data_IF_303751768388
#
_entry.id   IF_303751768388
#
_cell.length_a   1.000
_cell.length_b   1.000
_cell.length_c   1.000
_cell.angle_alpha   90.00
_cell.angle_beta   90.00
_cell.angle_gamma   90.00
#
_symmetry.space_group_name_H-M   'P 1'
#
loop_
_entity.id
_entity.type
_entity.pdbx_description
1 polymer ?
#
# COMPACT_ATOMS: atom_id res chain seq x y z
N UNK A 1 -4.98 9.24 -2.40
CA UNK A 1 -4.75 11.02 -2.07
C UNK A 1 -3.33 11.17 -3.05
N UNK A 2 -3.09 11.82 -3.97
CA UNK A 2 -1.95 11.93 -5.03
C UNK A 2 -1.64 13.93 -5.26
N UNK A 3 -0.75 13.57 -5.23
CA UNK A 3 0.24 15.16 -5.90
C UNK A 3 -0.67 15.80 -6.70
N UNK A 4 -1.32 15.69 -7.59
CA UNK A 4 -1.62 15.93 -8.90
C UNK A 4 -3.77 15.67 -8.88
N UNK A 5 -3.91 14.30 -8.26
CA UNK A 5 -5.14 14.55 -8.21
C UNK A 5 -5.84 13.80 -7.22
N UNK A 6 -6.77 13.75 -5.95
CA UNK A 6 -7.71 12.96 -5.23
C UNK A 6 -8.30 12.68 -6.16
N UNK A 7 -8.46 10.91 -6.01
CA UNK A 7 -9.67 10.23 -6.71
C UNK A 7 -10.48 9.05 -5.41
N UNK A 8 -11.66 9.14 -5.88
CA UNK A 8 -12.46 8.45 -4.40
C UNK A 8 -13.40 7.49 -5.66
N UNK A 9 -12.74 6.21 -4.88
CA UNK A 9 -13.86 4.74 -6.04
C UNK A 9 -14.23 4.37 -4.67
N UNK A 10 -15.70 3.89 -4.85
CA UNK A 10 -16.93 2.92 -4.18
C UNK A 10 -17.41 1.97 -5.26
N UNK A 11 -16.86 0.51 -3.89
CA UNK A 11 -16.96 -0.47 -5.03
C UNK A 11 -18.01 -1.21 -4.09
N UNK A 12 -18.78 -2.30 -4.29
CA UNK A 12 -19.72 -2.99 -3.95
C UNK A 12 -19.01 -4.70 -4.47
N UNK A 13 -18.25 -5.04 -3.47
CA UNK A 13 -17.72 -6.83 -3.19
C UNK A 13 -19.29 -7.73 -3.37
N UNK A 14 -19.32 -8.33 -4.31
CA UNK A 14 -20.32 -9.62 -4.49
C UNK A 14 -20.43 -10.37 -3.13
N UNK A 15 -21.11 -10.55 -2.23
CA UNK A 15 -21.25 -11.62 -1.87
C UNK A 15 -20.90 -13.05 -2.57
N UNK A 16 -20.24 -13.90 -2.09
CA UNK A 16 -19.70 -15.72 -2.76
C UNK A 16 -21.07 -16.35 -2.33
N UNK A 17 -21.71 -16.82 -3.60
CA UNK A 17 -22.26 -17.54 -4.23
C UNK A 17 -22.31 -19.27 -2.75
N UNK A 18 -23.69 -19.09 -2.47
CA UNK A 18 -23.27 -20.29 -1.47
C UNK A 18 -23.24 -21.35 -1.89
N UNK A 19 -23.29 -21.42 -3.19
CA UNK A 19 -23.07 -22.82 -4.04
C UNK A 19 -21.79 -23.48 -4.41
N UNK A 20 -20.72 -22.66 -4.42
CA UNK A 20 -19.14 -22.67 -4.30
C UNK A 20 -18.92 -22.70 -5.90
N UNK A 21 -19.86 -22.40 -6.62
CA UNK A 21 -19.33 -22.04 -8.48
C UNK A 21 -18.47 -20.74 -8.00
N UNK A 22 -17.19 -21.10 -8.30
CA UNK A 22 -16.03 -19.67 -8.60
C UNK A 22 -17.02 -19.13 -9.89
N UNK A 23 -17.63 -18.56 -10.28
CA UNK A 23 -17.74 -17.73 -11.15
C UNK A 23 -17.80 -15.99 -10.97
N UNK A 24 -17.01 -15.31 -10.98
CA UNK A 24 -17.43 -13.83 -11.14
C UNK A 24 -17.73 -13.18 -10.03
N UNK A 25 -18.82 -13.92 -9.05
CA UNK A 25 -19.19 -13.12 -8.08
C UNK A 25 -18.52 -13.01 -6.68
N UNK A 26 -17.04 -12.64 -7.06
CA UNK A 26 -16.25 -12.11 -5.78
C UNK A 26 -15.36 -11.00 -6.50
N UNK A 27 -15.53 -10.43 -7.58
CA UNK A 27 -14.47 -9.46 -8.00
C UNK A 27 -15.75 -7.90 -7.80
N UNK A 28 -15.03 -7.20 -6.96
CA UNK A 28 -15.51 -5.85 -6.94
C UNK A 28 -15.85 -5.02 -7.91
N UNK A 29 -17.32 -4.27 -7.97
CA UNK A 29 -17.76 -3.94 -9.01
C UNK A 29 -17.20 -2.25 -8.48
N UNK A 30 -17.18 -1.21 -8.99
CA UNK A 30 -16.93 0.11 -9.21
C UNK A 30 -18.45 0.35 -9.52
N UNK A 31 -18.80 1.52 -8.62
CA UNK A 31 -20.50 1.95 -8.11
C UNK A 31 -20.53 3.52 -8.26
N UNK A 32 -19.30 3.87 -7.54
CA UNK A 32 -19.11 5.77 -8.25
C UNK A 32 -17.76 5.83 -8.16
N UNK A 33 -17.21 6.91 -8.74
CA UNK A 33 -15.94 7.52 -8.69
C UNK A 33 -16.38 8.97 -8.88
N UNK A 34 -15.21 9.51 -8.27
CA UNK A 34 -14.48 10.76 -7.89
C UNK A 34 -13.30 11.44 -7.68
N UNK A 35 -13.50 12.17 -8.91
CA UNK A 35 -11.57 13.02 -8.66
C UNK A 35 -11.96 14.28 -8.61
N UNK A 36 -11.03 15.04 -7.70
CA UNK A 36 -10.88 16.17 -7.83
C UNK A 36 -8.72 17.00 -7.91
N UNK A 37 -8.72 17.98 -8.30
CA UNK A 37 -7.31 18.50 -8.41
C UNK A 37 -6.88 18.78 -7.04
N UNK A 38 -5.57 17.95 -6.83
CA UNK A 38 -4.84 17.59 -5.96
C UNK A 38 -4.53 19.55 -5.80
N UNK A 39 -4.65 20.36 -4.92
CA UNK A 39 -3.73 21.43 -4.43
C UNK A 39 -2.43 21.33 -2.90
N UNK A 40 -3.60 20.47 -2.04
CA UNK A 40 -2.26 20.57 -0.98
C UNK A 40 -1.60 19.38 -0.94
N UNK A 41 -1.09 18.60 -2.27
CA UNK A 41 0.12 17.86 -2.00
C UNK A 41 1.03 18.41 -2.71
N UNK A 42 2.71 18.11 -2.42
CA UNK A 42 3.66 18.43 -2.98
C UNK A 42 4.45 17.11 -2.92
N UNK A 43 4.99 16.52 -3.84
CA UNK A 43 5.79 14.96 -3.88
C UNK A 43 5.16 14.36 -2.97
N UNK A 44 3.71 13.96 -2.61
CA UNK A 44 3.64 12.76 -2.08
C UNK A 44 3.41 13.43 -0.95
N UNK A 45 3.75 14.72 -0.03
CA UNK A 45 3.56 14.98 1.22
C UNK A 45 2.28 16.05 1.38
N UNK A 46 1.49 15.87 2.15
CA UNK A 46 0.33 16.77 2.36
C UNK A 46 1.06 18.61 2.89
N UNK A 47 1.02 19.93 2.10
CA UNK A 47 1.52 20.88 2.56
C UNK A 47 0.81 21.83 2.87
N UNK A 48 -0.76 21.74 2.52
CA UNK A 48 -1.71 22.34 2.63
C UNK A 48 -3.10 21.39 3.20
N UNK A 49 -3.17 21.17 4.49
CA UNK A 49 -4.11 20.37 5.31
C UNK A 49 -5.80 20.87 4.78
N UNK A 50 -6.15 22.03 4.51
CA UNK A 50 -7.54 22.50 4.00
C UNK A 50 -8.14 22.31 2.49
N UNK A 51 -6.96 23.13 1.57
CA UNK A 51 -7.01 22.49 0.90
C UNK A 51 -7.43 21.08 0.43
N UNK A 52 -6.21 19.81 0.95
CA UNK A 52 -6.59 18.70 1.23
C UNK A 52 -7.78 18.42 1.04
N UNK A 53 -8.45 18.61 2.34
CA UNK A 53 -9.78 18.10 2.91
C UNK A 53 -10.67 18.52 1.85
N UNK A 54 -10.34 19.71 1.14
CA UNK A 54 -11.44 20.44 0.23
C UNK A 54 -11.80 19.49 -1.32
N UNK A 55 -10.35 19.23 -1.37
CA UNK A 55 -10.21 18.06 -2.37
C UNK A 55 -10.68 16.68 -2.48
N UNK A 56 -10.48 16.10 -0.41
CA UNK A 56 -10.88 14.90 -0.51
C UNK A 56 -12.75 14.97 -0.42
N UNK A 57 -13.30 16.48 0.16
CA UNK A 57 -14.18 16.32 0.63
C UNK A 57 -15.49 16.14 -0.96
N UNK A 58 -15.04 16.88 -2.01
CA UNK A 58 -15.21 16.97 -2.99
C UNK A 58 -14.71 15.53 -3.72
N UNK A 59 -14.14 14.99 -3.75
CA UNK A 59 -13.99 13.48 -4.25
C UNK A 59 -14.82 12.77 -3.70
N UNK A 60 -15.23 12.60 -2.65
CA UNK A 60 -16.13 11.78 -2.20
C UNK A 60 -17.50 11.82 -2.24
N UNK A 61 -17.88 13.05 -2.15
CA UNK A 61 -18.94 13.76 -2.50
C UNK A 61 -19.42 13.04 -4.13
N UNK A 62 -18.53 13.44 -4.81
CA UNK A 62 -19.01 12.78 -6.50
C UNK A 62 -18.87 11.11 -6.43
N UNK A 63 -18.23 11.09 -6.08
CA UNK A 63 -18.26 9.28 -5.90
C UNK A 63 -19.87 8.98 -5.38
N UNK A 64 -20.39 9.28 -4.33
CA UNK A 64 -21.35 9.44 -3.43
C UNK A 64 -22.89 9.55 -4.12
N UNK A 65 -22.64 10.47 -4.99
CA UNK A 65 -23.41 11.19 -5.56
C UNK A 65 -23.74 10.27 -7.18
N UNK A 66 -22.67 9.12 -7.94
CA UNK A 66 -22.83 8.38 -8.38
C UNK A 66 -23.02 7.18 -8.27
N UNK A 67 -22.58 6.74 -7.13
CA UNK A 67 -23.31 4.95 -5.81
C UNK A 67 -24.60 5.56 -5.62
N UNK A 68 -25.09 6.66 -5.44
CA UNK A 68 -26.49 6.58 -4.96
C UNK A 68 -26.57 6.08 -3.52
N UNK A 69 -24.94 5.86 -2.96
CA UNK A 69 -24.40 5.53 -1.61
C UNK A 69 -23.76 6.56 -0.69
N UNK A 70 -23.90 6.77 0.54
CA UNK A 70 -22.93 7.70 1.47
C UNK A 70 -22.02 6.50 2.23
N UNK A 71 -20.95 6.84 2.58
CA UNK A 71 -19.65 6.11 2.78
C UNK A 71 -19.36 6.64 4.52
N UNK A 72 -18.88 5.90 5.38
CA UNK A 72 -18.28 5.78 6.59
C UNK A 72 -16.77 5.86 6.95
N UNK A 73 -16.82 4.88 5.78
CA UNK A 73 -14.99 3.95 5.94
C UNK A 73 -14.81 4.44 4.31
N UNK A 74 -13.00 4.53 4.84
CA UNK A 74 -12.16 4.12 3.13
C UNK A 74 -10.64 3.84 3.82
N UNK A 75 -10.58 2.73 2.74
CA UNK A 75 -9.35 2.47 2.70
C UNK A 75 -8.34 3.58 1.72
N UNK A 76 -7.30 4.11 2.51
CA UNK A 76 -6.25 4.86 1.90
C UNK A 76 -4.40 4.41 1.21
N UNK A 77 -4.90 4.66 -0.06
CA UNK A 77 -3.66 4.53 -0.78
C UNK A 77 -2.55 5.79 -0.61
N UNK A 78 -1.45 5.10 -0.21
CA UNK A 78 -0.44 5.83 0.13
C UNK A 78 0.91 5.38 -0.49
N UNK A 79 1.23 6.62 -1.31
CA UNK A 79 2.53 7.17 -1.64
C UNK A 79 3.32 7.89 -1.21
N UNK A 80 3.33 8.48 -0.54
CA UNK A 80 4.10 9.13 1.13
C UNK A 80 4.97 8.46 1.70
N UNK A 81 5.52 9.43 2.45
CA UNK A 81 5.91 8.89 3.80
C UNK A 81 7.36 8.43 3.74
N UNK A 82 8.40 8.46 2.98
CA UNK A 82 9.37 7.16 2.14
C UNK A 82 8.87 6.26 3.10
N UNK A 83 8.48 5.13 2.37
CA UNK A 83 8.10 3.73 2.75
C UNK A 83 9.81 3.17 2.94
N UNK A 84 9.68 1.98 3.84
CA UNK A 84 11.02 1.15 3.83
C UNK A 84 10.51 -0.26 3.93
N UNK A 85 11.00 -0.79 3.16
CA UNK A 85 10.82 -2.36 3.20
C UNK A 85 12.20 -3.25 3.84
N UNK A 86 11.45 -3.98 4.80
CA UNK A 86 12.41 -4.51 5.41
C UNK A 86 11.96 -6.45 5.34
N UNK A 87 13.14 -7.41 5.35
CA UNK A 87 12.84 -8.59 5.62
C UNK A 87 13.01 -9.45 6.90
N UNK A 88 12.41 -9.80 7.88
CA UNK A 88 12.19 -10.04 9.09
C UNK A 88 12.06 -11.42 9.29
N UNK A 89 13.23 -12.43 9.18
CA UNK A 89 12.89 -13.81 9.66
C UNK A 89 12.04 -14.18 11.22
N UNK A 90 11.32 -14.88 11.54
CA UNK A 90 11.13 -15.36 12.36
C UNK A 90 10.76 -16.83 12.56
N UNK A 91 11.39 -17.51 13.74
CA UNK A 91 11.17 -18.89 13.86
C UNK A 91 9.97 -18.95 14.74
N UNK A 92 9.35 -20.42 15.09
CA UNK A 92 8.39 -20.76 15.83
C UNK A 92 8.89 -21.98 16.10
N UNK A 93 9.17 -22.73 17.14
CA UNK A 93 9.27 -24.10 17.46
C UNK A 93 7.68 -24.88 17.44
N UNK A 94 7.62 -26.23 16.87
CA UNK A 94 6.00 -26.53 16.94
C UNK A 94 6.57 -28.22 17.78
N UNK A 95 7.39 -28.42 17.72
CA UNK A 95 8.10 -29.68 18.57
C UNK A 95 7.71 -31.29 17.88
N UNK A 96 7.54 -31.28 16.46
CA UNK A 96 7.08 -32.24 15.82
C UNK A 96 5.56 -32.53 15.73
N UNK A 97 4.90 -31.76 15.88
CA UNK A 97 3.35 -32.25 15.50
C UNK A 97 2.92 -31.37 14.21
N UNK A 98 1.51 -31.23 14.04
CA UNK A 98 1.12 -31.14 12.96
C UNK A 98 1.00 -29.11 12.48
N UNK A 99 1.26 -28.55 11.96
CA UNK A 99 1.35 -27.40 11.65
C UNK A 99 -0.28 -27.14 11.31
N UNK A 100 -0.78 -26.32 12.49
CA UNK A 100 -2.27 -25.17 12.46
C UNK A 100 -2.19 -23.86 11.78
N UNK A 101 -3.69 -23.53 12.43
CA UNK A 101 -3.92 -21.82 12.18
C UNK A 101 -3.46 -21.15 13.19
N UNK A 102 -3.24 -22.05 14.49
CA UNK A 102 -2.70 -20.98 15.96
C UNK A 102 -1.28 -20.70 15.58
N UNK A 103 -0.55 -21.66 15.47
CA UNK A 103 1.34 -21.85 14.65
C UNK A 103 1.12 -20.32 14.02
N UNK A 104 0.17 -20.54 13.00
CA UNK A 104 0.42 -19.12 12.18
C UNK A 104 0.56 -17.87 13.35
N UNK A 105 -0.53 -17.87 13.50
CA UNK A 105 -1.14 -16.76 14.59
C UNK A 105 0.01 -16.62 15.42
N UNK A 106 0.68 -17.22 16.08
CA UNK A 106 1.81 -17.29 16.86
C UNK A 106 3.17 -16.46 16.40
N UNK A 107 3.47 -16.99 14.89
CA UNK A 107 4.63 -16.61 13.99
C UNK A 107 4.45 -15.25 13.87
N UNK A 108 2.56 -14.71 13.50
CA UNK A 108 2.59 -13.24 13.03
C UNK A 108 2.60 -12.01 14.40
N UNK A 109 2.09 -12.48 15.27
CA UNK A 109 2.23 -12.10 16.96
C UNK A 109 3.30 -11.71 17.38
N UNK A 110 4.67 -12.72 17.25
CA UNK A 110 6.13 -12.74 17.36
C UNK A 110 6.25 -11.57 16.65
N UNK A 111 5.81 -11.37 15.45
CA UNK A 111 6.53 -10.23 14.64
C UNK A 111 6.50 -8.89 15.14
N UNK A 112 5.09 -9.11 15.37
CA UNK A 112 4.98 -7.53 16.10
C UNK A 112 5.64 -7.03 17.06
N UNK A 113 5.85 -8.01 18.17
CA UNK A 113 6.33 -8.32 19.16
C UNK A 113 8.04 -7.67 19.00
N UNK A 114 8.61 -8.31 18.34
CA UNK A 114 10.04 -8.25 17.48
C UNK A 114 10.15 -6.86 16.85
N UNK A 115 9.39 -6.33 16.75
CA UNK A 115 9.41 -4.81 15.77
C UNK A 115 9.15 -3.64 17.17
N UNK A 116 8.32 -4.14 17.92
CA UNK A 116 8.01 -3.39 18.76
C UNK A 116 9.06 -3.16 19.59
N UNK A 117 10.09 -4.54 20.11
CA UNK A 117 11.24 -4.21 20.98
C UNK A 117 12.57 -3.75 20.11
N UNK A 118 12.44 -3.80 19.09
CA UNK A 118 13.52 -3.16 17.84
C UNK A 118 13.44 -1.80 17.69
N UNK A 119 12.19 -0.94 17.76
CA UNK A 119 11.82 0.00 18.03
C UNK A 119 11.45 1.29 19.75
N UNK A 120 12.23 0.17 20.71
CA UNK A 120 12.08 1.02 21.61
C UNK A 120 13.16 2.01 22.46
N UNK A 121 12.71 3.29 22.07
CA UNK A 121 13.98 4.16 22.65
C UNK A 121 14.96 4.08 23.46
N UNK A 122 14.48 3.04 24.72
CA UNK A 122 15.72 2.58 25.76
C UNK A 122 16.33 1.60 25.23
N UNK A 123 16.79 0.70 24.32
CA UNK A 123 17.47 -0.13 23.26
C UNK A 123 19.09 1.13 23.08
N UNK A 124 19.04 2.14 23.03
CA UNK A 124 20.37 3.33 22.95
C UNK A 124 20.28 3.43 21.37
N UNK A 125 19.64 3.15 20.78
CA UNK A 125 19.41 3.11 19.12
C UNK A 125 19.20 5.09 18.43
N UNK A 126 19.80 5.67 19.05
CA UNK A 126 19.59 7.60 18.45
C UNK A 126 18.92 7.58 17.10
N UNK A 127 18.12 8.42 17.47
CA UNK A 127 16.66 8.90 16.66
C UNK A 127 15.84 7.73 15.86
N UNK A 128 15.16 6.93 16.67
CA UNK A 128 13.70 6.33 16.32
C UNK A 128 12.99 7.43 15.30
N UNK A 129 12.99 7.29 14.04
CA UNK A 129 12.49 8.02 13.22
C UNK A 129 10.84 6.96 14.06
N UNK A 130 9.85 7.75 14.11
CA UNK A 130 8.48 7.16 14.62
C UNK A 130 7.92 6.52 13.12
N UNK A 131 8.19 5.31 12.73
CA UNK A 131 7.46 4.66 11.79
C UNK A 131 6.19 4.01 12.04
N UNK A 132 5.02 4.09 11.20
CA UNK A 132 4.10 2.92 11.32
C UNK A 132 3.94 1.78 10.39
N UNK A 133 4.10 0.65 10.78
CA UNK A 133 3.85 -0.30 9.82
C UNK A 133 2.51 -0.30 9.13
N UNK A 134 2.84 -0.29 7.34
CA UNK A 134 1.89 -0.40 6.72
C UNK A 134 1.33 -1.49 6.48
N UNK A 135 2.51 -2.71 5.86
CA UNK A 135 2.19 -4.05 5.45
C UNK A 135 3.11 -4.74 6.21
N UNK A 136 2.76 -6.01 6.18
CA UNK A 136 3.18 -7.43 6.83
C UNK A 136 2.67 -8.48 6.06
N UNK A 137 3.37 -9.11 5.15
CA UNK A 137 3.07 -9.74 4.27
C UNK A 137 4.36 -10.64 4.52
N UNK A 138 3.40 -12.12 4.49
CA UNK A 138 4.85 -13.25 4.37
C UNK A 138 5.14 -13.92 3.12
N UNK A 139 6.37 -13.68 3.01
CA UNK A 139 7.07 -14.29 1.87
C UNK A 139 7.51 -15.44 1.14
N UNK A 140 7.51 -16.08 2.33
CA UNK A 140 8.44 -17.29 2.20
C UNK A 140 7.91 -18.48 3.75
N UNK A 141 7.80 -19.67 3.40
CA UNK A 141 7.69 -20.22 4.73
C UNK A 141 8.83 -21.60 4.92
N UNK A 142 9.36 -21.95 5.74
CA UNK A 142 10.11 -22.89 5.46
C UNK A 142 10.07 -23.81 6.82
N UNK A 143 10.10 -25.34 6.50
CA UNK A 143 9.83 -26.27 7.83
C UNK A 143 11.47 -27.14 8.06
N UNK A 144 11.82 -27.27 9.41
CA UNK A 144 13.12 -27.64 9.68
C UNK A 144 14.15 -27.25 8.42
N UNK A 145 14.41 -25.78 7.92
CA UNK A 145 15.23 -25.79 6.80
C UNK A 145 14.88 -25.72 5.14
N UNK A 146 13.89 -26.62 4.90
CA UNK A 146 13.28 -26.76 3.51
C UNK A 146 12.49 -25.51 3.25
N UNK A 147 12.74 -24.67 2.46
CA UNK A 147 12.63 -23.56 2.22
C UNK A 147 11.52 -23.75 0.99
N UNK A 148 10.36 -22.69 0.14
CA UNK A 148 9.41 -23.12 -0.82
C UNK A 148 8.04 -23.81 -0.30
N UNK A 149 7.62 -23.73 0.87
CA UNK A 149 6.61 -23.81 1.16
C UNK A 149 5.69 -22.61 0.91
N UNK A 150 4.63 -23.05 0.55
CA UNK A 150 3.60 -22.03 -0.12
C UNK A 150 2.35 -22.20 1.32
N UNK A 151 2.04 -22.94 1.70
CA UNK A 151 1.45 -23.55 2.44
C UNK A 151 1.76 -24.31 3.81
N UNK A 152 2.49 -24.03 5.11
CA UNK A 152 2.83 -24.92 5.92
C UNK A 152 1.38 -25.83 6.87
N UNK A 153 0.42 -25.29 6.44
CA UNK A 153 -1.12 -25.56 7.20
C UNK A 153 -0.82 -27.47 6.98
N UNK A 154 -0.98 -27.87 8.20
CA UNK A 154 -1.15 -29.89 7.81
C UNK A 154 0.21 -30.29 7.23
N UNK A 155 1.11 -29.90 7.37
CA UNK A 155 2.89 -30.54 7.36
C UNK A 155 3.11 -30.84 8.55
N UNK A 156 4.28 -31.45 9.59
CA UNK A 156 4.88 -31.85 10.35
C UNK A 156 6.28 -31.23 10.67
N UNK A 157 6.86 -30.59 11.14
CA UNK A 157 8.21 -30.43 11.60
C UNK A 157 8.51 -30.25 12.84
N UNK A 158 9.49 -29.95 13.28
CA UNK A 158 10.31 -29.29 14.61
C UNK A 158 10.04 -27.75 14.75
N UNK A 159 10.51 -26.88 13.31
CA UNK A 159 10.75 -25.72 13.80
C UNK A 159 9.73 -24.82 12.24
N UNK A 160 9.09 -24.26 12.57
CA UNK A 160 8.53 -23.68 11.70
C UNK A 160 9.01 -21.88 11.30
N UNK A 161 9.51 -21.94 10.08
CA UNK A 161 10.10 -20.57 9.95
C UNK A 161 8.81 -19.75 8.69
N UNK A 162 9.67 -17.87 9.54
CA UNK A 162 9.08 -17.44 7.77
C UNK A 162 9.34 -16.55 7.80
N UNK A 163 9.88 -16.07 6.45
CA UNK A 163 10.43 -14.56 5.95
C UNK A 163 8.95 -13.51 5.75
N UNK A 164 9.25 -12.43 6.68
CA UNK A 164 8.05 -11.23 6.64
C UNK A 164 8.75 -10.14 6.04
N UNK A 165 7.90 -9.71 4.86
CA UNK A 165 8.20 -8.59 4.19
C UNK A 165 7.65 -7.55 5.06
N UNK A 166 7.79 -6.85 5.93
CA UNK A 166 7.34 -5.29 6.49
C UNK A 166 7.75 -4.09 6.02
N UNK A 167 6.73 -3.16 5.31
CA UNK A 167 6.51 -2.00 4.90
C UNK A 167 5.88 -0.80 6.40
N UNK A 168 7.10 -0.01 5.62
CA UNK A 168 6.38 0.88 7.34
C UNK A 168 7.40 2.76 6.66
N UNK A 169 6.03 3.59 6.69
CA UNK A 169 6.37 4.72 6.13
C UNK A 169 6.33 5.79 7.64
N UNK A 170 6.60 6.78 7.47
CA UNK A 170 6.92 7.95 8.27
C UNK A 170 5.51 8.13 9.40
N UNK A 171 5.45 8.26 10.09
CA UNK A 171 4.14 8.48 11.39
C UNK A 171 3.59 9.39 11.24
N UNK A 172 4.37 10.89 11.21
CA UNK A 172 3.81 11.67 11.03
C UNK A 172 3.82 12.14 9.41
N UNK A 173 3.89 11.48 8.13
CA UNK A 173 2.86 11.52 6.90
C UNK A 173 1.96 11.02 7.42
N UNK A 174 1.76 9.50 7.97
CA UNK A 174 0.23 9.19 7.90
C UNK A 174 -0.32 9.70 9.14
N UNK A 175 -0.10 10.42 9.74
CA UNK A 175 -0.98 10.67 10.87
C UNK A 175 -1.39 12.50 9.96
N UNK A 176 -0.65 13.21 9.25
CA UNK A 176 -1.35 14.01 8.21
C UNK A 176 -2.42 13.31 7.69
N UNK A 177 -1.81 12.88 6.94
CA UNK A 177 -3.26 12.11 6.06
C UNK A 177 -4.40 11.73 6.76
N UNK A 178 -4.48 10.99 7.68
CA UNK A 178 -5.28 10.63 8.98
C UNK A 178 -5.76 11.83 9.27
N UNK A 179 -5.80 12.94 9.81
CA UNK A 179 -6.38 14.08 9.99
C UNK A 179 -6.71 14.72 9.01
N UNK A 180 -6.44 14.88 7.83
CA UNK A 180 -6.93 15.35 6.68
C UNK A 180 -8.54 14.34 5.97
N UNK A 181 -8.56 13.20 6.71
CA UNK A 181 -9.41 12.17 6.04
C UNK A 181 -10.31 12.52 6.96
N UNK A 182 -9.94 12.40 8.52
CA UNK A 182 -10.78 12.78 9.22
C UNK A 182 -11.32 13.47 9.80
N UNK A 183 -11.27 14.57 9.73
CA UNK A 183 -11.68 15.54 8.75
C UNK A 183 -12.80 15.93 8.01
N UNK A 184 -13.00 15.28 6.88
CA UNK A 184 -13.80 14.99 6.34
C UNK A 184 -14.76 13.88 6.67
N UNK A 185 -15.15 13.82 8.19
CA UNK A 185 -16.00 12.53 8.89
C UNK A 185 -16.16 11.15 8.36
N UNK A 186 -14.69 10.81 7.86
CA UNK A 186 -14.58 9.70 7.42
C UNK A 186 -13.41 9.06 8.13
N UNK A 187 -13.73 7.66 8.67
CA UNK A 187 -12.92 6.17 9.45
C UNK A 187 -11.88 5.62 8.28
N UNK A 188 -10.53 5.97 8.76
CA UNK A 188 -9.86 4.71 7.66
C UNK A 188 -9.53 3.07 8.45
N UNK A 189 -10.05 2.62 7.40
CA UNK A 189 -10.09 1.11 7.90
C UNK A 189 -8.63 0.84 7.79
N UNK A 190 -7.48 1.32 6.59
CA UNK A 190 -6.42 0.78 6.77
C UNK A 190 -5.56 1.88 5.15
N UNK A 191 -4.64 1.36 5.58
CA UNK A 191 -3.30 1.93 4.34
C UNK A 191 -2.75 0.70 3.43
N UNK A 192 -2.99 1.36 2.29
CA UNK A 192 -2.23 0.47 1.17
C UNK A 192 -1.32 1.21 0.62
N UNK A 193 -0.26 0.65 0.64
CA UNK A 193 0.75 1.05 -0.33
C UNK A 193 0.39 1.40 -1.91
N UNK A 194 0.74 2.39 -2.51
CA UNK A 194 0.32 2.35 -4.03
C UNK A 194 0.77 1.43 -4.86
N UNK A 195 2.11 1.22 -4.83
CA UNK A 195 2.65 0.19 -5.88
C UNK A 195 1.66 -1.48 -5.64
N UNK A 196 1.84 -1.67 -4.16
CA UNK A 196 1.40 -2.68 -4.03
C UNK A 196 -0.33 -2.74 -4.68
N UNK A 197 -1.16 -1.49 -4.58
CA UNK A 197 -2.17 -1.68 -4.59
C UNK A 197 -2.38 -1.35 -6.53
N UNK A 198 -1.43 -1.08 -7.34
CA UNK A 198 -0.98 -1.23 -8.78
C UNK A 198 -0.82 -2.39 -9.19
N UNK A 199 0.02 -3.49 -8.39
CA UNK A 199 0.91 -4.88 -8.62
C UNK A 199 -0.93 -5.62 -8.92
N UNK A 200 -1.47 -5.60 -7.64
CA UNK A 200 -2.77 -6.50 -7.24
C UNK A 200 -3.62 -6.09 -8.19
N UNK A 201 -3.89 -5.03 -8.73
CA UNK A 201 -4.83 -4.78 -9.62
C UNK A 201 -4.32 -5.18 -11.05
N UNK A 202 -3.14 -5.00 -11.81
CA UNK A 202 -2.53 -5.23 -13.11
C UNK A 202 -1.88 -6.76 -13.14
N UNK A 203 -0.76 -6.93 -12.14
CA UNK A 203 -0.24 -8.16 -12.80
C UNK A 203 -1.47 -9.17 -12.79
N UNK A 204 -1.07 -10.37 -12.99
CA UNK A 204 -1.77 -11.52 -13.62
C UNK A 204 -0.61 -12.72 -12.23
N UNK A 205 -0.97 -13.88 -12.34
CA UNK A 205 -0.85 -14.77 -11.26
C UNK A 205 0.74 -15.51 -11.97
N UNK A 206 0.73 -15.82 -13.20
CA UNK A 206 2.05 -16.11 -13.65
C UNK A 206 3.46 -15.19 -13.95
N UNK A 207 3.00 -13.48 -13.83
CA UNK A 207 3.88 -12.47 -13.94
C UNK A 207 4.41 -12.59 -12.51
N UNK A 208 3.44 -12.09 -11.48
CA UNK A 208 4.00 -12.29 -9.86
C UNK A 208 4.89 -13.12 -9.44
N UNK A 209 4.28 -14.38 -10.01
CA UNK A 209 5.07 -15.76 -9.44
C UNK A 209 6.70 -15.77 -9.90
N UNK A 210 6.62 -15.47 -11.88
CA UNK A 210 7.93 -15.25 -12.21
C UNK A 210 9.11 -14.41 -11.68
N UNK A 211 8.29 -13.29 -11.56
CA UNK A 211 9.01 -12.37 -10.43
C UNK A 211 8.99 -11.20 -11.52
N UNK A 212 7.87 -9.85 -11.08
CA UNK A 212 7.87 -8.90 -11.59
C UNK A 212 8.18 -7.36 -11.04
N UNK A 213 8.76 -6.17 -11.46
CA UNK A 213 8.81 -5.24 -11.25
C UNK A 213 7.77 -3.82 -12.17
N UNK A 214 6.68 -3.71 -10.38
CA UNK A 214 5.77 -2.29 -10.99
C UNK A 214 6.19 -1.23 -10.74
N UNK A 215 5.95 -0.46 -11.76
CA UNK A 215 6.64 1.08 -11.22
C UNK A 215 5.51 1.90 -11.90
N UNK A 216 4.81 2.23 -10.88
CA UNK A 216 3.91 3.36 -10.61
C UNK A 216 4.19 4.70 -10.14
N UNK A 217 3.78 5.60 -11.66
CA UNK A 217 4.41 6.76 -11.52
C UNK A 217 3.66 7.94 -11.43
N UNK A 218 3.49 8.90 -10.61
CA UNK A 218 2.70 9.56 -10.65
C UNK A 218 2.71 10.85 -10.66
N UNK A 219 2.51 12.42 -10.45
CA UNK A 219 2.41 13.54 -10.39
C UNK A 219 3.90 14.31 -10.10
N UNK A 220 3.64 13.77 -8.44
CA UNK A 220 5.02 13.98 -7.82
C UNK A 220 6.09 12.81 -6.90
N UNK A 221 5.60 11.90 -7.27
CA UNK A 221 6.26 10.33 -6.32
C UNK A 221 6.06 9.38 -7.80
N UNK A 222 7.54 8.80 -8.14
CA UNK A 222 7.31 7.42 -8.40
C UNK A 222 7.67 6.37 -7.56
N UNK A 223 7.11 5.16 -7.13
CA UNK A 223 7.09 4.28 -6.52
C UNK A 223 7.24 2.98 -7.44
N UNK A 224 7.82 1.73 -6.73
CA UNK A 224 8.18 0.59 -7.13
C UNK A 224 7.80 -0.63 -6.02
N UNK A 225 7.48 -1.42 -6.81
CA UNK A 225 7.13 -2.75 -6.06
C UNK A 225 7.78 -4.09 -6.91
N UNK A 226 8.15 -4.53 -6.03
CA UNK A 226 8.74 -5.97 -6.73
C UNK A 226 7.94 -7.40 -6.10
N UNK A 227 7.29 -7.93 -7.12
CA UNK A 227 6.64 -9.27 -6.67
C UNK A 227 7.52 -10.67 -7.07
N UNK A 228 7.46 -11.38 -6.33
CA UNK A 228 8.16 -12.80 -6.51
C UNK A 228 7.10 -13.80 -6.20
N UNK A 229 7.20 -15.06 -6.32
CA UNK A 229 6.77 -16.29 -5.47
C UNK A 229 5.23 -15.23 -5.66
N UNK A 230 4.12 -14.78 -5.84
CA UNK A 230 3.27 -14.13 -5.67
C UNK A 230 2.55 -13.35 -4.95
N UNK A 231 3.99 -12.78 -4.02
CA UNK A 231 3.89 -11.85 -3.19
C UNK A 231 4.70 -10.61 -3.70
N UNK A 232 4.63 -9.34 -2.68
CA UNK A 232 5.39 -8.00 -2.52
C UNK A 232 6.34 -8.99 -1.71
N UNK A 233 7.81 -8.69 -2.51
CA UNK A 233 9.24 -8.69 -1.84
C UNK A 233 9.78 -7.60 -1.44
N UNK A 234 9.59 -6.10 -2.53
CA UNK A 234 10.58 -5.57 -1.74
C UNK A 234 9.25 -3.58 -2.09
N UNK A 235 9.72 -2.89 -2.06
CA UNK A 235 8.97 -1.79 -2.05
C UNK A 235 9.79 -0.82 -1.67
N UNK A 236 10.10 0.65 -2.66
CA UNK A 236 10.14 1.95 -2.32
C UNK A 236 9.48 3.28 -3.34
N UNK A 237 10.40 4.01 -3.19
CA UNK A 237 9.65 5.59 -3.58
C UNK A 237 10.28 6.61 -3.15
N UNK A 238 10.18 7.33 -4.56
CA UNK A 238 11.00 8.80 -4.70
C UNK A 238 10.07 9.62 -5.13
N UNK A 239 10.46 10.95 -4.07
CA UNK A 239 9.70 12.61 -4.65
C UNK A 239 9.84 12.94 -5.79
N UNK A 240 9.72 12.56 -6.94
CA UNK A 240 10.21 12.38 -8.48
C UNK A 240 8.51 11.88 -9.17
N UNK A 241 8.53 12.42 -10.17
CA UNK A 241 7.11 12.14 -10.87
C UNK A 241 6.96 13.22 -12.28
N UNK A 242 6.12 12.94 -12.94
CA UNK A 242 5.39 13.62 -13.84
C UNK A 242 5.73 15.12 -13.93
N UNK A 243 5.65 16.08 -13.10
CA UNK A 243 5.37 17.15 -12.75
C UNK A 243 6.79 17.55 -12.75
N UNK A 244 7.93 16.80 -12.28
CA UNK A 244 9.43 17.45 -12.80
C UNK A 244 9.30 17.09 -14.13
N UNK A 245 8.74 16.34 -14.47
CA UNK A 245 9.46 16.54 -16.34
C UNK A 245 8.45 17.31 -17.11
N UNK A 246 7.96 17.61 -16.11
CA UNK A 246 6.53 18.95 -16.67
C UNK A 246 7.61 19.95 -16.85
N UNK A 247 8.13 20.32 -15.10
CA UNK A 247 8.96 21.65 -14.76
C UNK A 247 10.39 21.68 -15.79
N UNK A 248 10.98 20.39 -15.74
CA UNK A 248 12.28 20.87 -16.73
C UNK A 248 12.05 20.63 -18.38
N UNK A 249 10.88 20.07 -18.52
CA UNK A 249 10.86 20.78 -20.18
C UNK A 249 9.85 22.18 -20.28
N UNK A 250 9.59 22.71 -19.43
CA UNK A 250 8.84 24.23 -19.40
C UNK A 250 10.36 25.05 -18.97
N UNK A 251 11.08 24.14 -18.50
CA UNK A 251 12.77 25.84 -17.84
C UNK A 251 13.18 25.31 -19.29
N UNK A 252 13.45 24.07 -19.92
CA UNK A 252 14.65 23.89 -20.88
C UNK A 252 14.09 24.63 -22.53
N UNK A 253 12.71 24.42 -22.82
CA UNK A 253 11.89 25.48 -23.78
C UNK A 253 11.29 26.69 -23.21
N UNK A 254 12.08 27.14 -21.85
CA UNK A 254 11.29 28.98 -21.24
C UNK A 254 10.05 29.27 -21.88
N UNK A 255 9.02 28.40 -21.71
CA UNK A 255 7.64 27.68 -21.93
C UNK A 255 6.88 28.06 -20.51
N UNK A 256 5.58 28.05 -20.52
CA UNK A 256 4.40 28.16 -19.66
C UNK A 256 4.55 26.68 -18.95
N UNK A 257 3.93 25.96 -18.10
CA UNK A 257 4.12 24.62 -17.51
C UNK A 257 3.03 24.14 -18.20
N UNK A 258 1.33 25.09 -18.21
CA UNK A 258 0.54 24.30 -19.05
C UNK A 258 0.90 23.77 -20.67
N UNK A 259 1.89 24.58 -21.38
CA UNK A 259 2.22 24.17 -22.75
C UNK A 259 3.01 23.24 -22.78
N UNK A 260 4.14 23.18 -21.84
CA UNK A 260 4.85 21.77 -21.17
C UNK A 260 4.30 20.66 -21.16
N UNK A 261 3.48 20.76 -20.32
CA UNK A 261 2.56 19.74 -20.07
C UNK A 261 1.78 18.95 -20.91
N UNK A 262 1.58 19.93 -21.88
CA UNK A 262 0.97 19.65 -23.56
C UNK A 262 1.68 19.19 -24.28
N UNK A 263 3.44 19.38 -24.58
CA UNK A 263 4.22 18.80 -25.28
C UNK A 263 4.49 17.38 -24.42
N UNK A 264 4.61 17.33 -23.36
CA UNK A 264 4.92 16.11 -22.61
C UNK A 264 3.92 15.10 -22.87
N UNK A 265 3.04 15.74 -23.04
CA UNK A 265 1.53 14.91 -23.21
C UNK A 265 1.65 13.98 -24.74
N UNK A 266 2.09 14.56 -25.95
CA UNK A 266 1.58 14.83 -27.61
C UNK A 266 3.30 13.86 -27.81
N UNK A 267 4.44 14.02 -26.99
CA UNK A 267 5.82 13.01 -27.61
C UNK A 267 5.92 12.80 -26.20
#
# INVERSE_FOLDING_TARGET
IGTSKVCCLIARTGRAAPDGTNSAAGQPRIIGAGHQVSRGVRNGTIVDVDATEDAIRKAVYMAEQIAQETISSVTVNLSAGAPQSEILGVDVDIGGQQIDESDLHRIFQQTHTLRETANDPSNGSGSVSERELIHSIPVGFSIDGQQGIADPRGMFGQKLSVNMHLVSASSNAVRTIRAAVDRCHLEIDGFVLSPYAAGLSTLVEDESDLGVTVVDMGGGTTSLSIFYGGEMVFADTIPVGGNHVTSDVARGLSTPIAHAERLKTLY
#
